data_IF_225983171840
#
_entry.id   IF_225983171840
#
_cell.length_a   1.000
_cell.length_b   1.000
_cell.length_c   1.000
_cell.angle_alpha   90.00
_cell.angle_beta   90.00
_cell.angle_gamma   90.00
#
_symmetry.space_group_name_H-M   'P 1'
#
loop_
_entity.id
_entity.type
_entity.pdbx_description
1 polymer ?
#
# COMPACT_ATOMS: atom_id res chain seq x y z
N UNK A 1 2.86 -0.24 -25.76
CA UNK A 1 1.81 -1.01 -25.62
C UNK A 1 0.35 0.06 -25.39
N UNK A 2 -0.67 -0.27 -25.88
CA UNK A 2 -1.84 0.64 -25.03
C UNK A 2 -2.55 -0.53 -23.96
N UNK A 3 -2.14 0.30 -22.89
CA UNK A 3 -3.43 -0.18 -21.52
C UNK A 3 -4.69 -0.58 -22.35
N UNK A 4 -4.42 -2.10 -22.35
CA UNK A 4 -5.92 -2.70 -22.08
C UNK A 4 -6.43 -1.92 -21.30
N UNK A 5 -7.66 -1.50 -21.17
CA UNK A 5 -8.91 -1.00 -20.38
C UNK A 5 -9.85 -2.37 -20.13
N UNK A 6 -10.23 -1.82 -18.49
CA UNK A 6 -10.96 -3.23 -18.41
C UNK A 6 -12.30 -3.66 -19.24
N UNK A 7 -12.41 -5.23 -19.53
CA UNK A 7 -13.19 -5.48 -20.15
C UNK A 7 -14.68 -4.88 -20.15
N UNK A 8 -15.32 -4.86 -21.23
CA UNK A 8 -16.50 -4.65 -21.74
C UNK A 8 -17.31 -5.25 -20.67
N UNK A 9 -17.95 -4.82 -19.59
CA UNK A 9 -19.60 -5.50 -18.82
C UNK A 9 -18.93 -6.24 -17.70
N UNK A 10 -17.70 -6.03 -17.32
CA UNK A 10 -17.23 -6.19 -16.07
C UNK A 10 -17.68 -5.75 -14.63
N UNK A 11 -18.42 -6.25 -13.61
CA UNK A 11 -18.92 -5.26 -12.67
C UNK A 11 -18.51 -5.85 -11.22
N UNK A 12 -16.66 -6.43 -11.43
CA UNK A 12 -16.41 -6.56 -10.06
C UNK A 12 -14.84 -6.04 -10.38
N UNK A 13 -13.97 -5.43 -9.80
CA UNK A 13 -13.09 -4.73 -9.61
C UNK A 13 -11.99 -5.72 -8.34
N UNK A 14 -11.27 -6.29 -8.00
CA UNK A 14 -10.30 -6.80 -6.99
C UNK A 14 -8.93 -6.80 -7.55
N UNK A 15 -8.03 -6.12 -6.87
CA UNK A 15 -6.67 -6.03 -6.88
C UNK A 15 -6.23 -7.97 -6.77
N UNK A 16 -5.21 -7.97 -7.24
CA UNK A 16 -4.56 -9.52 -7.19
C UNK A 16 -3.56 -9.75 -5.84
N UNK A 17 -4.18 -10.70 -5.41
CA UNK A 17 -2.81 -11.47 -4.42
C UNK A 17 -1.66 -10.96 -4.05
N UNK A 18 -1.10 -11.44 -5.76
CA UNK A 18 0.21 -10.77 -5.58
C UNK A 18 0.81 -9.74 -5.76
N UNK A 19 -0.01 -9.05 -6.70
CA UNK A 19 0.19 -7.53 -6.18
C UNK A 19 -0.16 -6.87 -5.06
N UNK A 20 -0.90 -7.59 -4.03
CA UNK A 20 -1.29 -6.96 -2.86
C UNK A 20 0.07 -7.49 -1.93
N UNK A 21 0.52 -8.02 -2.04
CA UNK A 21 2.02 -9.05 -1.64
C UNK A 21 2.74 -8.23 -1.35
N UNK A 22 3.21 -7.67 -2.82
CA UNK A 22 4.26 -7.57 -3.55
C UNK A 22 4.17 -5.65 -2.78
N UNK A 23 3.26 -5.08 -2.84
CA UNK A 23 3.30 -4.02 -1.97
C UNK A 23 3.34 -4.08 -0.06
N UNK A 24 2.49 -4.48 -0.21
CA UNK A 24 2.12 -5.29 1.38
C UNK A 24 3.92 -5.20 2.18
N UNK A 25 4.89 -6.11 1.65
CA UNK A 25 6.05 -5.96 1.27
C UNK A 25 7.00 -5.08 1.40
N UNK A 26 6.68 -4.20 0.27
CA UNK A 26 7.41 -3.15 0.40
C UNK A 26 7.00 -1.67 1.57
N UNK A 27 5.77 -1.60 1.98
CA UNK A 27 6.05 -0.53 2.93
C UNK A 27 6.16 -1.53 4.18
N UNK A 28 6.23 -2.60 4.38
CA UNK A 28 7.04 -3.58 5.77
C UNK A 28 8.14 -2.90 5.87
N UNK A 29 9.01 -3.20 4.57
CA UNK A 29 10.84 -2.88 4.30
C UNK A 29 10.75 -1.41 4.51
N UNK A 30 10.09 -0.05 4.10
CA UNK A 30 10.56 1.35 4.91
C UNK A 30 9.65 1.25 5.95
N UNK A 31 9.17 0.65 6.23
CA UNK A 31 8.09 1.07 7.77
C UNK A 31 9.27 1.83 8.72
N UNK A 32 10.59 1.25 8.75
CA UNK A 32 11.39 1.81 9.94
C UNK A 32 11.94 3.23 9.72
N UNK A 33 11.52 3.52 7.96
CA UNK A 33 11.77 5.05 8.39
C UNK A 33 10.99 6.28 8.91
N UNK A 34 9.81 5.62 9.67
CA UNK A 34 8.54 7.04 10.35
C UNK A 34 9.53 6.89 11.60
N UNK A 35 8.47 8.32 12.46
CA UNK A 35 9.12 8.24 13.54
C UNK A 35 8.68 7.46 15.07
N UNK A 36 7.83 6.38 14.50
CA UNK A 36 7.04 5.50 15.11
C UNK A 36 8.30 4.24 15.50
N UNK A 37 9.06 3.94 14.84
CA UNK A 37 10.04 3.38 15.20
C UNK A 37 11.63 3.28 15.93
N UNK A 38 11.23 4.92 16.27
CA UNK A 38 12.50 5.85 17.16
C UNK A 38 11.90 5.35 18.88
N UNK A 39 13.11 4.61 19.74
CA UNK A 39 13.35 4.00 20.95
C UNK A 39 12.33 4.97 22.05
N UNK A 40 11.85 6.56 21.68
CA UNK A 40 11.27 7.36 22.36
C UNK A 40 9.91 6.97 22.17
N UNK A 41 9.30 7.19 21.18
CA UNK A 41 7.98 6.50 20.16
C UNK A 41 7.63 4.95 20.55
N UNK A 42 8.49 4.19 20.82
CA UNK A 42 8.40 2.78 20.35
C UNK A 42 7.58 2.14 21.98
N UNK A 43 8.05 2.79 22.74
CA UNK A 43 7.22 3.02 24.54
C UNK A 43 6.08 3.79 24.52
N UNK A 44 5.48 4.44 23.89
CA UNK A 44 4.46 5.45 24.10
C UNK A 44 3.28 4.33 23.86
N UNK A 45 2.48 4.34 24.61
CA UNK A 45 0.82 3.87 24.09
C UNK A 45 -0.06 4.39 23.51
N UNK A 46 0.83 4.46 22.08
CA UNK A 46 0.18 5.28 21.14
C UNK A 46 -1.03 4.61 20.68
N UNK A 47 -1.92 5.12 20.19
CA UNK A 47 -3.19 4.70 19.60
C UNK A 47 -3.15 3.73 18.06
N UNK A 48 -1.87 4.14 17.57
CA UNK A 48 -1.08 4.05 16.48
C UNK A 48 -0.61 2.98 16.05
N UNK A 49 -0.27 1.95 17.38
CA UNK A 49 0.50 0.63 17.23
C UNK A 49 -0.76 -0.38 17.32
N UNK A 50 -1.24 -1.35 16.73
CA UNK A 50 -2.19 -2.19 15.91
C UNK A 50 -1.70 -3.67 17.30
N UNK A 51 -2.60 -3.95 17.53
CA UNK A 51 -2.28 -5.46 18.16
C UNK A 51 -1.21 -6.42 17.71
N UNK A 52 -0.60 -6.25 16.54
CA UNK A 52 0.71 -6.70 16.32
C UNK A 52 2.34 -5.68 16.21
N UNK A 53 2.07 -4.60 17.12
CA UNK A 53 2.88 -3.93 17.56
C UNK A 53 3.44 -3.28 16.22
N UNK A 54 2.69 -2.74 14.77
CA UNK A 54 2.89 -1.97 13.77
C UNK A 54 2.34 -1.14 13.36
N UNK A 55 2.52 0.26 12.62
CA UNK A 55 1.19 1.11 12.52
C UNK A 55 1.00 1.04 10.66
N UNK A 56 -0.43 1.38 11.19
CA UNK A 56 -0.91 0.91 9.89
C UNK A 56 -1.01 2.49 9.10
N UNK A 57 0.27 3.24 8.95
CA UNK A 57 0.31 4.27 8.05
C UNK A 57 1.77 3.92 6.92
N UNK A 58 1.00 4.34 6.24
CA UNK A 58 1.78 4.19 4.34
C UNK A 58 3.10 4.93 4.42
N UNK A 59 4.51 4.38 4.28
CA UNK A 59 5.74 5.24 4.64
C UNK A 59 6.03 5.26 2.88
N UNK A 60 5.03 7.05 2.59
CA UNK A 60 5.43 7.28 1.40
C UNK A 60 4.90 8.92 1.12
N UNK A 61 5.56 9.52 0.15
CA UNK A 61 5.73 10.80 0.51
C UNK A 61 4.59 11.91 -0.10
N UNK A 62 3.99 12.46 -0.11
CA UNK A 62 2.75 13.06 -0.75
C UNK A 62 2.89 12.91 -2.37
N UNK A 63 4.17 13.25 -2.92
CA UNK A 63 4.19 13.30 -4.47
C UNK A 63 4.68 12.08 -4.85
N UNK A 64 5.16 11.31 -3.92
CA UNK A 64 5.07 9.76 -4.52
C UNK A 64 3.45 8.96 -4.55
N UNK A 65 2.25 9.29 -3.46
CA UNK A 65 1.42 8.87 -3.01
C UNK A 65 0.71 9.42 -5.19
N UNK A 66 0.66 11.05 -5.04
CA UNK A 66 0.08 11.68 -5.54
C UNK A 66 0.22 10.50 -7.37
N UNK A 67 1.76 10.68 -7.18
CA UNK A 67 2.39 9.60 -8.77
C UNK A 67 2.04 8.26 -8.72
N UNK A 68 1.27 7.71 -8.07
CA UNK A 68 0.91 5.98 -7.71
C UNK A 68 -0.32 6.13 -8.11
N UNK A 69 -1.35 6.96 -7.48
CA UNK A 69 -2.75 7.08 -7.26
C UNK A 69 -2.71 7.44 -9.08
N UNK A 70 -2.16 8.03 -9.76
CA UNK A 70 -2.06 8.30 -11.39
C UNK A 70 -1.69 7.30 -12.46
N UNK A 71 -0.85 6.40 -11.44
CA UNK A 71 -0.15 5.13 -12.42
C UNK A 71 0.00 4.30 -11.94
N UNK A 72 -1.40 3.49 -11.87
CA UNK A 72 -1.01 1.87 -11.00
C UNK A 72 -1.73 0.96 -12.69
N UNK A 73 -0.53 0.33 -12.20
CA UNK A 73 -0.55 -1.17 -13.47
C UNK A 73 -2.34 -1.83 -13.58
N UNK A 74 -2.85 -1.67 -14.71
CA UNK A 74 -4.24 -2.55 -14.76
C UNK A 74 -3.65 -4.23 -14.58
N UNK A 75 -2.80 -4.65 -14.94
CA UNK A 75 -2.57 -5.95 -14.65
C UNK A 75 -2.79 -6.73 -13.48
N UNK A 76 -2.35 -5.34 -12.23
CA UNK A 76 -2.79 -5.74 -10.85
C UNK A 76 -4.00 -6.30 -10.47
N UNK A 77 -5.11 -6.04 -11.42
CA UNK A 77 -6.43 -6.26 -10.65
C UNK A 77 -7.18 -7.52 -11.55
N UNK A 78 -8.23 -8.45 -11.10
CA UNK A 78 -8.79 -8.83 -12.11
C UNK A 78 -10.59 -7.80 -12.23
N UNK A 79 -10.65 -8.21 -13.21
CA UNK A 79 -12.05 -7.97 -13.76
C UNK A 79 -12.70 -9.16 -13.94
N UNK A 80 -14.34 -8.77 -13.58
CA UNK A 80 -15.08 -10.18 -13.54
C UNK A 80 -16.18 -9.12 -13.52
#
# INVERSE_FOLDING_TARGET
>A
MPEAGPPPGATRVEVTQEANDRYFAEMMRRRHRQVFWQDSCRRANSYYFDKNGDVPLRPTTTIEAYWRSRRFDLDDYRFT
#
